data_IF_603924150938
#
_entry.id   IF_603924150938
#
_cell.length_a   1.000
_cell.length_b   1.000
_cell.length_c   1.000
_cell.angle_alpha   90.00
_cell.angle_beta   90.00
_cell.angle_gamma   90.00
#
_symmetry.space_group_name_H-M   'P 1'
#
loop_
_entity.id
_entity.type
_entity.pdbx_description
1 polymer ?
#
# COMPACT_ATOMS: atom_id res chain seq x y z
N UNK A 1 -17.08 -6.38 38.36
CA UNK A 1 -16.09 -5.44 37.28
C UNK A 1 -15.52 -6.43 35.93
N UNK A 2 -15.13 -7.98 35.86
CA UNK A 2 -14.76 -8.60 34.53
C UNK A 2 -15.80 -8.66 33.65
N UNK A 3 -17.19 -8.64 34.30
CA UNK A 3 -17.97 -8.53 32.92
C UNK A 3 -18.12 -7.78 32.44
N UNK A 4 -18.58 -6.09 32.67
CA UNK A 4 -18.38 -4.86 32.24
C UNK A 4 -17.24 -4.92 31.24
N UNK A 5 -15.98 -5.13 31.71
CA UNK A 5 -14.30 -5.18 30.63
C UNK A 5 -14.72 -6.43 29.29
N UNK A 6 -15.46 -7.18 29.75
CA UNK A 6 -15.26 -8.08 28.66
C UNK A 6 -16.81 -7.72 27.35
N UNK A 7 -17.77 -6.70 27.98
CA UNK A 7 -19.23 -6.77 27.23
C UNK A 7 -18.07 -5.10 26.46
N UNK A 8 -17.62 -4.68 26.87
CA UNK A 8 -16.68 -3.24 26.51
C UNK A 8 -15.88 -3.29 25.51
N UNK A 9 -15.06 -4.69 25.64
CA UNK A 9 -13.99 -4.86 24.76
C UNK A 9 -15.15 -5.74 23.22
N UNK A 10 -15.80 -6.49 23.63
CA UNK A 10 -16.42 -7.08 22.30
C UNK A 10 -17.31 -6.01 21.44
N UNK A 11 -17.92 -5.16 22.04
CA UNK A 11 -18.27 -3.58 21.45
C UNK A 11 -17.52 -3.43 20.26
N UNK A 12 -16.12 -2.67 20.98
CA UNK A 12 -15.09 -2.66 20.63
C UNK A 12 -14.82 -2.97 19.15
N UNK A 13 -14.92 -4.52 19.42
CA UNK A 13 -14.21 -5.50 18.53
C UNK A 13 -15.40 -5.30 17.23
N UNK A 14 -16.34 -5.64 17.32
CA UNK A 14 -17.39 -5.29 16.83
C UNK A 14 -17.60 -4.28 15.93
N UNK A 15 -17.11 -2.79 16.49
CA UNK A 15 -16.96 -1.82 15.80
C UNK A 15 -15.87 -1.75 14.98
N UNK A 16 -14.12 -2.23 15.19
CA UNK A 16 -13.45 -2.43 14.70
C UNK A 16 -13.62 -3.46 13.23
N UNK A 17 -14.40 -3.95 13.39
CA UNK A 17 -14.57 -5.09 12.44
C UNK A 17 -15.69 -4.53 11.45
N UNK A 18 -16.59 -3.65 11.55
CA UNK A 18 -17.33 -3.25 10.91
C UNK A 18 -17.02 -2.36 10.16
N UNK A 19 -15.87 -1.53 10.79
CA UNK A 19 -15.12 -0.09 10.20
C UNK A 19 -13.89 -1.10 8.71
N UNK A 20 -13.63 -2.63 9.28
CA UNK A 20 -12.49 -2.95 7.96
C UNK A 20 -13.23 -4.24 7.14
N UNK A 21 -14.82 -4.28 7.16
CA UNK A 21 -15.66 -5.35 6.13
C UNK A 21 -16.45 -3.67 5.21
N UNK A 22 -15.99 -2.25 5.55
CA UNK A 22 -15.84 -1.33 4.96
C UNK A 22 -14.78 -0.69 4.68
N UNK A 23 -13.67 -1.33 4.80
CA UNK A 23 -12.15 -0.65 3.74
C UNK A 23 -12.15 0.40 4.56
N UNK A 24 -12.53 0.64 5.96
CA UNK A 24 -12.38 1.89 6.32
C UNK A 24 -11.01 1.48 7.62
N UNK A 25 -10.08 1.60 6.74
CA UNK A 25 -8.98 0.78 7.65
C UNK A 25 -7.95 1.68 8.55
N UNK A 26 -8.08 2.83 8.33
CA UNK A 26 -7.65 3.48 9.33
C UNK A 26 -8.11 3.52 10.51
N UNK A 27 -9.76 3.51 10.72
CA UNK A 27 -10.32 3.29 11.97
C UNK A 27 -10.38 2.47 12.18
N UNK A 28 -10.38 1.23 11.93
CA UNK A 28 -10.19 -0.45 12.04
C UNK A 28 -8.82 -0.60 13.07
N UNK A 29 -8.06 0.02 12.38
CA UNK A 29 -6.89 -0.28 13.29
C UNK A 29 -6.51 0.57 14.32
N UNK A 30 -7.09 1.87 14.68
CA UNK A 30 -6.86 2.28 16.09
C UNK A 30 -7.67 1.61 16.54
N UNK A 31 -8.82 1.06 16.39
CA UNK A 31 -9.18 0.31 17.45
C UNK A 31 -8.94 -0.92 17.52
N UNK A 32 -8.23 -1.46 16.70
CA UNK A 32 -7.86 -3.10 17.06
C UNK A 32 -6.27 -2.42 18.13
N UNK A 33 -5.50 -1.86 17.24
CA UNK A 33 -4.37 -1.22 18.42
C UNK A 33 -4.69 -1.09 19.78
N UNK A 34 -6.08 -0.69 19.84
CA UNK A 34 -6.47 0.21 20.97
C UNK A 34 -6.60 -1.16 22.27
N UNK A 35 -7.30 -1.95 21.06
CA UNK A 35 -7.59 -3.55 21.77
C UNK A 35 -6.28 -4.07 22.46
N UNK A 36 -5.25 -4.10 21.25
CA UNK A 36 -4.05 -5.00 21.74
C UNK A 36 -3.32 -4.62 22.45
N UNK A 37 -3.00 -3.32 22.85
CA UNK A 37 -2.51 -2.74 23.87
C UNK A 37 -2.76 -2.64 25.04
N UNK A 38 -4.28 -3.09 25.06
CA UNK A 38 -5.30 -3.18 26.61
C UNK A 38 -5.13 -4.63 26.45
N UNK A 39 -4.36 -5.41 26.13
CA UNK A 39 -3.58 -7.08 26.08
C UNK A 39 -4.66 -8.18 25.74
N UNK A 40 -5.98 -7.58 24.81
CA UNK A 40 -6.32 -8.71 23.99
C UNK A 40 -5.47 -9.42 22.79
N UNK A 41 -5.91 -9.96 23.17
CA UNK A 41 -5.02 -11.12 21.68
C UNK A 41 -6.03 -12.37 20.99
N UNK A 42 -6.16 -12.01 19.93
CA UNK A 42 -6.90 -12.85 19.22
C UNK A 42 -6.08 -13.43 17.70
N UNK A 43 -6.67 -14.48 16.98
CA UNK A 43 -5.80 -14.85 15.98
C UNK A 43 -6.71 -13.71 14.52
N UNK A 44 -8.38 -13.52 15.05
CA UNK A 44 -9.22 -12.45 14.39
C UNK A 44 -8.43 -11.40 14.45
N UNK A 45 -8.37 -10.62 15.47
CA UNK A 45 -7.59 -9.29 15.63
C UNK A 45 -6.38 -8.90 15.52
N UNK A 46 -5.04 -9.84 14.91
CA UNK A 46 -3.81 -9.87 14.27
C UNK A 46 -4.11 -10.32 13.02
N UNK A 47 -5.00 -11.09 12.77
CA UNK A 47 -4.97 -11.36 11.17
C UNK A 47 -5.45 -10.16 10.53
N UNK A 48 -6.91 -9.66 11.15
CA UNK A 48 -7.29 -8.01 10.69
C UNK A 48 -6.32 -7.09 10.69
N UNK A 49 -5.55 -6.85 11.65
CA UNK A 49 -4.18 -5.91 11.63
C UNK A 49 -3.65 -5.70 10.54
N UNK A 50 -2.84 -7.28 10.48
CA UNK A 50 -1.95 -7.17 9.58
C UNK A 50 -2.52 -7.22 8.10
N UNK A 51 -3.60 -7.64 8.22
CA UNK A 51 -4.75 -6.98 6.38
C UNK A 51 -4.66 -5.80 6.36
N UNK A 52 -4.98 -5.13 7.33
CA UNK A 52 -5.14 -3.48 7.40
C UNK A 52 -4.11 -3.16 6.77
N UNK A 53 -3.22 -3.07 7.81
CA UNK A 53 -1.46 -2.62 7.28
C UNK A 53 -1.33 -2.97 5.34
N UNK A 54 -1.42 -4.78 5.56
CA UNK A 54 -0.69 -5.41 4.02
C UNK A 54 -1.77 -4.25 2.94
N UNK A 55 -2.69 -4.13 3.01
CA UNK A 55 -3.94 -3.75 1.81
C UNK A 55 -3.66 -1.80 1.94
N UNK A 56 -2.89 -1.50 3.34
CA UNK A 56 -2.13 -0.12 2.90
C UNK A 56 -1.01 -0.13 2.13
N UNK A 57 -0.14 -0.78 1.95
CA UNK A 57 1.01 -1.12 1.48
C UNK A 57 2.30 -0.96 2.51
N UNK A 58 1.36 -0.52 4.07
CA UNK A 58 2.72 -0.08 5.21
C UNK A 58 3.03 -1.87 5.79
N UNK A 59 3.84 -3.08 4.79
CA UNK A 59 4.74 -4.10 4.89
C UNK A 59 5.15 -4.37 6.32
N UNK A 60 6.23 -3.37 6.56
CA UNK A 60 6.78 -3.05 8.02
C UNK A 60 5.58 -3.53 9.03
N UNK A 61 4.67 -2.74 9.22
CA UNK A 61 3.46 -3.05 10.17
C UNK A 61 2.58 -4.04 9.74
N UNK A 62 2.11 -4.72 8.87
CA UNK A 62 2.08 -5.44 8.59
C UNK A 62 2.67 -6.65 9.09
N UNK A 63 4.01 -6.66 8.44
CA UNK A 63 4.49 -7.71 8.95
C UNK A 63 5.24 -8.06 11.11
N UNK A 64 4.79 -6.78 11.25
CA UNK A 64 4.90 -7.28 12.99
C UNK A 64 3.62 -8.13 13.38
N UNK A 65 2.84 -7.88 12.75
CA UNK A 65 0.81 -8.36 13.42
C UNK A 65 0.75 -9.96 12.73
N UNK A 66 1.62 -10.09 11.41
CA UNK A 66 1.34 -11.26 11.08
C UNK A 66 2.46 -12.46 11.77
N UNK A 67 3.75 -11.67 12.39
CA UNK A 67 4.73 -12.54 13.24
C UNK A 67 3.70 -12.78 14.60
N UNK A 68 3.33 -11.96 15.38
CA UNK A 68 2.03 -12.04 16.38
C UNK A 68 0.78 -12.83 15.89
N UNK A 69 0.08 -13.26 14.74
CA UNK A 69 -0.72 -14.22 14.27
C UNK A 69 -0.07 -15.50 14.02
N UNK A 70 0.92 -15.80 13.93
CA UNK A 70 1.93 -16.84 13.67
C UNK A 70 2.43 -17.46 14.55
N UNK A 71 2.22 -16.45 16.28
CA UNK A 71 3.06 -16.89 17.53
C UNK A 71 1.77 -17.24 17.97
N UNK A 72 0.76 -17.42 17.99
CA UNK A 72 -0.37 -17.91 18.55
C UNK A 72 -1.04 -18.78 18.15
N UNK A 73 -1.24 -18.97 16.52
CA UNK A 73 -1.41 -20.25 15.86
C UNK A 73 -1.05 -20.81 14.66
N UNK A 74 -0.58 -22.16 15.13
CA UNK A 74 0.39 -22.99 13.71
C UNK A 74 -0.29 -22.88 12.72
N UNK A 75 -1.80 -23.14 12.76
CA UNK A 75 -2.04 -23.57 11.12
C UNK A 75 -2.97 -22.26 10.97
N UNK A 76 -3.41 -21.84 9.54
CA UNK A 76 -3.55 -20.55 9.33
C UNK A 76 -4.00 -21.01 7.67
N UNK A 77 -4.96 -19.93 7.63
CA UNK A 77 -5.95 -20.04 6.10
C UNK A 77 -4.54 -20.08 4.88
N UNK A 78 -4.51 -20.70 3.89
CA UNK A 78 -3.23 -20.52 2.92
C UNK A 78 -2.86 -19.07 2.76
N UNK A 79 -3.73 -18.05 2.67
CA UNK A 79 -3.89 -16.80 2.22
C UNK A 79 -2.65 -16.22 3.24
N UNK A 80 -2.78 -16.27 4.34
CA UNK A 80 -1.59 -15.68 5.41
C UNK A 80 -0.09 -16.27 5.13
N UNK A 81 -0.05 -17.69 5.07
CA UNK A 81 1.56 -17.64 4.55
C UNK A 81 2.04 -16.93 3.07
N UNK A 82 0.50 -16.20 2.38
CA UNK A 82 1.36 -15.73 1.19
C UNK A 82 1.61 -14.38 1.41
N UNK A 83 0.65 -13.40 2.30
CA UNK A 83 0.09 -11.94 2.86
C UNK A 83 2.21 -12.07 3.67
N UNK A 84 2.31 -12.68 4.86
CA UNK A 84 3.25 -12.71 5.51
C UNK A 84 4.59 -12.96 4.53
N UNK A 85 4.47 -13.81 3.62
CA UNK A 85 5.76 -13.76 2.59
C UNK A 85 5.98 -12.97 2.20
N UNK A 86 5.27 -11.80 1.75
CA UNK A 86 5.52 -10.60 1.28
C UNK A 86 5.87 -9.71 2.17
N UNK A 87 5.44 -9.77 3.00
CA UNK A 87 5.90 -8.29 4.53
C UNK A 87 7.49 -9.11 4.63
N UNK A 88 7.51 -10.15 4.69
CA UNK A 88 8.81 -10.50 5.11
C UNK A 88 10.16 -10.17 4.33
N UNK A 89 9.58 -10.16 2.90
CA UNK A 89 10.58 -10.02 1.61
C UNK A 89 10.81 -8.65 1.73
N UNK A 90 9.53 -7.48 1.96
CA UNK A 90 9.50 -6.00 1.89
C UNK A 90 10.47 -5.95 3.23
N UNK A 91 11.15 -6.21 4.27
CA UNK A 91 11.76 -6.28 5.55
C UNK A 91 12.89 -7.31 5.07
N UNK A 92 13.09 -7.80 4.43
CA UNK A 92 14.80 -8.19 3.56
C UNK A 92 14.73 -9.85 4.24
N UNK A 93 13.89 -10.38 4.90
CA UNK A 93 13.68 -11.61 5.85
C UNK A 93 13.40 -12.97 4.45
N UNK A 94 14.25 -12.64 3.28
CA UNK A 94 13.88 -13.71 2.20
C UNK A 94 14.09 -15.19 2.37
N UNK A 95 14.55 -15.63 3.54
CA UNK A 95 14.96 -17.13 4.28
C UNK A 95 13.43 -17.20 5.17
N UNK A 96 13.24 -16.85 5.95
CA UNK A 96 11.69 -16.77 6.08
C UNK A 96 10.28 -16.82 5.44
N UNK A 97 10.74 -16.22 4.29
CA UNK A 97 9.10 -15.68 3.24
C UNK A 97 9.66 -16.90 2.66
N UNK A 98 10.76 -17.61 2.20
CA UNK A 98 10.43 -18.66 1.22
C UNK A 98 10.17 -20.17 2.04
N UNK A 99 9.94 -20.23 3.19
CA UNK A 99 9.37 -21.05 4.21
C UNK A 99 8.27 -21.18 4.07
N UNK A 100 7.42 -19.90 4.06
CA UNK A 100 6.13 -19.29 4.28
C UNK A 100 5.73 -19.51 2.50
N UNK A 101 6.22 -19.37 1.71
CA UNK A 101 5.79 -19.35 0.40
C UNK A 101 6.18 -20.95 -0.10
N UNK A 102 6.84 -22.11 0.36
CA UNK A 102 6.23 -23.45 0.07
C UNK A 102 5.54 -23.98 0.55
N UNK A 103 4.82 -23.57 2.03
CA UNK A 103 4.09 -23.69 3.08
C UNK A 103 2.35 -23.13 1.96
N UNK A 104 2.62 -22.11 1.59
CA UNK A 104 1.36 -21.45 0.43
C UNK A 104 1.65 -22.52 -0.85
N UNK A 105 2.43 -23.29 -1.34
CA UNK A 105 2.48 -23.56 -2.44
C UNK A 105 1.83 -24.64 -2.46
N UNK A 106 2.32 -25.98 -1.19
CA UNK A 106 1.79 -26.88 -0.73
C UNK A 106 0.68 -27.17 -0.79
N UNK A 107 -0.45 -26.13 -0.33
CA UNK A 107 -2.42 -26.23 0.15
C UNK A 107 -2.55 -25.44 -1.60
N UNK A 108 -2.08 -24.91 -2.30
CA UNK A 108 -2.62 -24.12 -3.27
C UNK A 108 -1.35 -24.47 -4.53
N UNK A 109 -1.41 -26.01 -4.72
CA UNK A 109 -0.39 -26.28 -6.13
C UNK A 109 -0.77 -25.55 -7.34
N UNK A 110 -2.34 -25.23 -8.21
CA UNK A 110 -2.40 -24.97 -9.33
C UNK A 110 -2.63 -23.73 -8.91
N UNK A 111 -2.30 -22.61 -7.86
CA UNK A 111 -3.12 -21.21 -7.75
C UNK A 111 -1.68 -20.36 -8.87
N UNK A 112 -2.19 -18.93 -9.57
CA UNK A 112 -1.11 -18.96 -10.43
C UNK A 112 0.70 -17.88 -9.60
N UNK A 113 0.03 -18.14 -8.70
CA UNK A 113 1.41 -17.61 -7.76
C UNK A 113 2.09 -18.49 -7.27
N UNK A 114 1.80 -19.88 -7.01
CA UNK A 114 3.08 -21.11 -7.17
C UNK A 114 3.53 -21.35 -8.35
N UNK A 115 2.76 -21.14 -9.20
CA UNK A 115 3.48 -21.36 -10.89
C UNK A 115 4.28 -20.19 -10.62
N UNK A 116 4.09 -18.89 -10.67
CA UNK A 116 5.40 -18.10 -11.17
C UNK A 116 6.26 -18.34 -10.05
N UNK A 117 5.99 -18.44 -8.35
CA UNK A 117 7.28 -18.76 -7.61
C UNK A 117 8.12 -19.63 -8.02
N UNK A 118 7.67 -20.86 -8.66
CA UNK A 118 8.44 -21.73 -9.05
C UNK A 118 9.43 -21.44 -10.17
N UNK A 119 8.86 -20.99 -10.97
CA UNK A 119 9.57 -20.44 -12.14
C UNK A 119 10.72 -19.71 -11.71
N UNK A 120 10.37 -18.73 -10.68
CA UNK A 120 11.58 -17.64 -10.63
C UNK A 120 12.02 -18.24 -9.21
N UNK A 121 12.68 -19.22 -9.12
CA UNK A 121 13.34 -19.98 -7.68
C UNK A 121 14.73 -19.00 -7.87
N UNK A 122 15.11 -18.84 -8.61
CA UNK A 122 16.24 -17.85 -8.62
C UNK A 122 16.34 -16.46 -8.61
N UNK A 123 15.50 -15.49 -8.46
CA UNK A 123 15.06 -14.42 -8.95
C UNK A 123 16.02 -13.24 -8.42
N UNK A 124 16.37 -13.44 -7.01
CA UNK A 124 17.23 -12.36 -6.18
C UNK A 124 18.37 -12.38 -7.17
N UNK A 125 19.12 -13.69 -7.58
CA UNK A 125 20.15 -14.16 -8.53
C UNK A 125 20.15 -13.17 -9.68
N UNK A 126 19.32 -13.40 -10.55
CA UNK A 126 18.70 -12.71 -11.85
C UNK A 126 18.81 -10.91 -11.60
N UNK A 127 18.25 -10.65 -10.28
CA UNK A 127 18.32 -9.07 -9.80
C UNK A 127 19.27 -8.59 -9.90
N UNK A 128 20.60 -9.27 -8.84
CA UNK A 128 21.67 -8.98 -9.09
C UNK A 128 22.53 -9.04 -10.05
N UNK A 129 22.47 -9.97 -11.02
CA UNK A 129 23.01 -10.06 -12.18
C UNK A 129 22.43 -8.67 -13.28
N UNK A 130 21.45 -8.27 -12.86
CA UNK A 130 21.07 -7.05 -13.74
C UNK A 130 21.49 -5.77 -13.01
N UNK A 131 22.10 -5.40 -12.02
CA UNK A 131 22.29 -4.71 -11.30
C UNK A 131 23.10 -3.74 -11.93
N UNK A 132 23.18 -2.26 -11.31
CA UNK A 132 24.14 -1.56 -11.92
C UNK A 132 23.86 -1.10 -13.40
N UNK A 133 22.98 -1.62 -14.28
CA UNK A 133 22.62 -0.95 -15.92
C UNK A 133 21.70 -0.13 -15.93
N UNK A 134 21.37 0.34 -14.29
CA UNK A 134 20.43 1.40 -14.58
C UNK A 134 21.13 2.66 -13.21
N UNK A 135 21.19 3.96 -13.31
CA UNK A 135 21.25 4.50 -12.28
C UNK A 135 20.19 5.08 -11.89
N UNK A 136 19.69 5.14 -11.14
CA UNK A 136 18.16 5.02 -10.50
C UNK A 136 18.57 6.43 -8.97
N UNK A 137 17.89 7.62 -9.53
CA UNK A 137 17.94 8.36 -8.39
C UNK A 137 16.58 9.18 -8.26
N UNK A 138 16.40 9.78 -7.04
CA UNK A 138 15.36 10.42 -6.61
C UNK A 138 15.05 11.97 -7.49
N UNK A 139 13.96 12.02 -7.81
CA UNK A 139 13.38 13.00 -8.77
C UNK A 139 13.60 14.32 -8.17
N UNK A 140 13.62 14.40 -7.12
CA UNK A 140 13.67 15.89 -6.11
C UNK A 140 12.37 16.53 -5.80
N UNK A 141 11.45 15.92 -6.87
CA UNK A 141 9.91 16.36 -6.33
C UNK A 141 9.43 15.55 -5.90
N UNK A 142 9.36 14.24 -5.63
CA UNK A 142 8.66 13.36 -4.25
C UNK A 142 8.07 14.02 -3.16
N UNK A 143 7.03 13.83 -2.92
CA UNK A 143 6.58 14.13 -1.48
C UNK A 143 6.49 12.77 -0.83
N UNK A 144 5.77 13.34 0.51
CA UNK A 144 6.05 11.97 1.65
C UNK A 144 4.65 11.50 1.26
N UNK A 145 3.95 11.20 0.31
CA UNK A 145 2.85 10.62 0.17
C UNK A 145 2.86 9.71 -1.36
N UNK A 146 1.31 9.47 -2.02
CA UNK A 146 1.74 8.54 -2.81
C UNK A 146 2.31 9.84 -4.31
N UNK A 147 3.05 9.34 -4.98
CA UNK A 147 3.78 10.30 -6.19
C UNK A 147 3.83 8.68 -6.95
N UNK A 148 2.81 8.89 -8.31
CA UNK A 148 3.17 7.70 -9.37
C UNK A 148 2.62 8.55 -10.64
N UNK A 149 2.52 7.24 -11.98
CA UNK A 149 2.38 7.50 -13.61
C UNK A 149 2.83 8.26 -13.93
N UNK A 150 3.99 8.83 -13.92
CA UNK A 150 4.69 9.95 -14.46
C UNK A 150 4.07 9.35 -15.99
N UNK A 151 4.29 10.86 -17.08
CA UNK A 151 4.28 11.29 -18.54
C UNK A 151 4.57 12.20 -18.24
N UNK A 152 5.40 12.42 -19.42
CA UNK A 152 5.98 13.19 -20.18
C UNK A 152 5.12 14.27 -21.59
N UNK A 153 5.17 15.67 -20.82
CA UNK A 153 4.11 16.29 -21.98
C UNK A 153 4.60 17.95 -22.43
N UNK A 154 5.25 18.03 -23.65
CA UNK A 154 6.48 18.82 -23.95
C UNK A 154 7.63 18.72 -23.09
N UNK A 155 7.98 20.00 -22.24
CA UNK A 155 8.59 20.33 -21.67
C UNK A 155 8.17 20.13 -19.83
N UNK A 156 7.23 18.94 -19.50
CA UNK A 156 6.89 19.18 -17.93
C UNK A 156 6.45 17.49 -18.16
N UNK A 157 7.22 17.09 -17.17
CA UNK A 157 6.58 15.97 -16.21
C UNK A 157 5.37 15.79 -15.52
N UNK A 158 4.07 15.58 -16.09
CA UNK A 158 2.84 15.03 -15.32
C UNK A 158 2.57 13.90 -15.06
N UNK A 159 2.44 13.61 -13.45
CA UNK A 159 2.25 12.67 -12.36
C UNK A 159 1.16 13.05 -11.80
N UNK A 160 1.11 12.04 -10.90
CA UNK A 160 -0.45 11.96 -10.21
C UNK A 160 0.74 11.87 -8.52
N UNK A 161 -0.11 12.63 -7.70
CA UNK A 161 0.35 13.28 -6.32
C UNK A 161 -1.06 13.21 -5.52
N UNK A 162 -0.76 12.27 -4.52
CA UNK A 162 -1.49 12.60 -3.14
C UNK A 162 -0.97 14.01 -2.23
N UNK A 163 -0.09 14.63 -2.40
CA UNK A 163 0.57 15.96 -1.67
C UNK A 163 -0.60 16.56 -1.62
N UNK A 164 -0.70 17.44 0.01
CA UNK A 164 -1.43 18.06 0.43
C UNK A 164 -0.84 19.38 -0.06
N UNK A 165 -1.50 20.30 -0.62
CA UNK A 165 -1.18 21.77 -1.13
C UNK A 165 -1.29 23.12 0.06
N UNK A 166 -1.86 22.40 1.23
CA UNK A 166 -1.67 23.82 2.25
C UNK A 166 -3.44 23.94 2.65
N UNK A 167 -4.58 23.39 2.18
CA UNK A 167 -5.88 24.30 2.06
C UNK A 167 -6.27 23.84 3.52
N UNK A 168 -7.17 24.96 3.51
CA UNK A 168 -7.61 24.73 5.28
C UNK A 168 -8.26 23.89 5.60
N UNK A 169 -9.14 23.15 4.97
CA UNK A 169 -9.82 21.90 4.64
C UNK A 169 -9.80 20.49 3.89
N UNK A 170 -8.40 19.86 4.39
CA UNK A 170 -7.95 18.43 3.17
C UNK A 170 -9.02 17.54 3.84
N UNK A 171 -9.46 17.10 2.17
CA UNK A 171 -10.06 15.90 2.45
C UNK A 171 -9.24 14.69 2.36
N UNK A 172 -9.57 13.65 3.33
CA UNK A 172 -8.58 12.82 3.23
C UNK A 172 -9.99 11.40 3.26
N UNK A 173 -9.15 10.30 2.61
CA UNK A 173 -10.18 9.30 2.42
C UNK A 173 -9.67 7.91 3.80
N UNK A 174 -10.59 7.32 4.31
CA UNK A 174 -9.97 6.55 5.03
C UNK A 174 -9.58 4.79 4.95
N UNK A 175 -8.94 4.78 3.47
CA UNK A 175 -8.72 3.69 2.99
C UNK A 175 -6.83 3.36 3.87
N UNK A 176 -6.21 5.10 3.66
CA UNK A 176 -5.01 5.42 3.92
C UNK A 176 -4.30 6.48 4.74
N UNK A 177 -5.71 6.89 4.87
CA UNK A 177 -5.56 8.55 5.83
C UNK A 177 -4.57 9.45 4.72
N UNK A 178 -4.59 9.46 3.22
CA UNK A 178 -3.64 10.68 2.59
C UNK A 178 -5.33 11.54 1.71
N UNK A 179 -4.29 12.64 1.30
CA UNK A 179 -5.12 13.14 0.52
C UNK A 179 -6.05 12.42 -1.09
N UNK A 180 -7.07 12.74 -1.35
CA UNK A 180 -7.52 12.59 -2.83
C UNK A 180 -5.97 13.04 -3.86
N UNK A 181 -5.78 11.62 -4.60
CA UNK A 181 -4.93 12.16 -5.80
C UNK A 181 -5.11 13.11 -6.44
N UNK A 182 -4.00 14.21 -7.20
CA UNK A 182 -4.57 14.68 -8.50
C UNK A 182 -3.28 15.20 -9.52
N UNK A 183 -3.52 15.62 -10.50
CA UNK A 183 -2.32 15.27 -11.50
C UNK A 183 -1.71 16.52 -11.20
N UNK A 184 -0.19 16.82 -11.34
CA UNK A 184 0.29 17.58 -10.69
C UNK A 184 1.85 17.27 -12.31
N UNK A 185 2.13 19.07 -12.27
CA UNK A 185 3.09 18.78 -13.89
C UNK A 185 4.36 20.10 -12.96
N UNK A 186 5.49 19.22 -12.89
CA UNK A 186 6.81 19.81 -12.99
C UNK A 186 7.85 20.16 -14.27
N UNK A 187 7.70 21.55 -14.46
CA UNK A 187 8.31 21.70 -15.91
C UNK A 187 9.90 20.90 -15.81
N UNK A 188 10.76 20.59 -16.85
CA UNK A 188 12.15 20.12 -16.91
C UNK A 188 12.62 21.70 -17.03
N UNK A 189 14.14 21.60 -15.92
CA UNK A 189 14.64 23.10 -16.20
C UNK A 189 15.64 22.84 -16.73
N UNK A 190 16.25 21.60 -16.39
CA UNK A 190 17.56 21.01 -17.74
C UNK A 190 17.43 19.25 -17.44
N UNK A 191 18.73 18.57 -18.17
CA UNK A 191 18.53 17.17 -18.40
C UNK A 191 17.98 16.63 -16.94
N UNK A 192 18.45 16.93 -15.72
CA UNK A 192 18.46 16.58 -14.76
C UNK A 192 17.76 17.24 -13.30
N UNK A 193 17.16 18.33 -13.69
CA UNK A 193 16.40 19.07 -12.94
C UNK A 193 14.90 19.17 -13.17
N UNK A 194 14.45 18.86 -12.22
CA UNK A 194 12.66 19.46 -12.14
C UNK A 194 12.76 20.64 -11.41
N UNK A 195 11.63 21.01 -11.77
CA UNK A 195 11.28 22.68 -11.07
C UNK A 195 10.02 21.97 -9.81
N UNK A 196 9.58 22.96 -9.10
CA UNK A 196 8.30 22.73 -8.10
C UNK A 196 6.97 22.35 -8.78
N UNK A 197 6.62 21.48 -8.10
CA UNK A 197 5.47 20.34 -8.77
C UNK A 197 4.12 21.51 -8.66
N UNK A 198 3.49 21.72 -9.49
CA UNK A 198 2.05 23.07 -9.42
C UNK A 198 1.05 21.57 -9.83
N UNK A 199 -0.25 21.88 -9.41
CA UNK A 199 -1.39 21.55 -9.76
C UNK A 199 -1.60 21.35 -11.72
N UNK A 200 -1.21 20.60 -12.28
CA UNK A 200 -1.47 20.51 -13.88
C UNK A 200 -2.34 21.28 -14.45
N UNK A 201 -3.57 21.20 -14.14
CA UNK A 201 -4.62 21.83 -14.60
C UNK A 201 -6.12 21.77 -13.38
N UNK A 202 -6.46 23.30 -13.81
CA UNK A 202 -7.67 23.31 -12.31
C UNK A 202 -9.33 22.56 -13.56
N UNK A 203 -8.98 21.98 -14.75
CA UNK A 203 -10.30 21.65 -15.36
C UNK A 203 -9.65 20.22 -15.07
N UNK A 204 -9.01 19.41 -15.49
CA UNK A 204 -8.33 18.03 -14.56
C UNK A 204 -8.48 17.18 -13.44
N UNK A 205 -8.26 18.55 -12.49
CA UNK A 205 -8.60 18.37 -10.61
C UNK A 205 -9.90 18.12 -10.15
N UNK A 206 -10.08 17.44 -9.56
CA UNK A 206 -11.96 17.30 -9.12
C UNK A 206 -11.13 17.56 -7.41
N UNK A 207 -12.36 17.09 -6.85
CA UNK A 207 -12.66 16.36 -5.72
C UNK A 207 -12.48 14.93 -5.23
N UNK A 208 -12.18 14.50 -6.34
CA UNK A 208 -12.16 12.69 -7.04
C UNK A 208 -10.29 12.40 -6.75
N UNK A 209 -10.01 11.41 -7.34
CA UNK A 209 -8.87 10.60 -7.54
C UNK A 209 -8.61 11.11 -9.08
N UNK A 210 -7.94 11.17 -9.38
CA UNK A 210 -7.03 11.30 -10.73
C UNK A 210 -5.77 11.23 -10.78
N UNK A 211 -5.88 10.01 -11.68
CA UNK A 211 -4.42 9.27 -12.00
C UNK A 211 -3.87 8.97 -13.28
N UNK A 212 -2.81 8.58 -13.65
CA UNK A 212 -2.28 7.85 -14.62
C UNK A 212 -2.39 8.82 -15.98
N UNK A 213 -1.84 10.31 -16.39
CA UNK A 213 -2.01 10.92 -17.38
C UNK A 213 -1.50 10.17 -18.47
N UNK A 214 -1.84 9.85 -19.54
CA UNK A 214 -1.03 9.74 -21.03
C UNK A 214 -1.75 10.52 -21.97
N UNK A 215 -0.92 11.06 -23.04
CA UNK A 215 -0.83 11.97 -24.09
C UNK A 215 -0.35 11.40 -25.17
N UNK A 216 -1.50 11.50 -25.82
CA UNK A 216 -1.21 11.62 -27.70
C UNK A 216 0.31 12.09 -28.04
N UNK A 217 0.88 11.52 -29.02
CA UNK A 217 1.94 11.86 -29.61
C UNK A 217 1.99 13.57 -30.15
N UNK A 218 0.69 14.20 -30.72
CA UNK A 218 0.88 15.62 -31.02
C UNK A 218 0.47 16.59 -29.91
N UNK A 219 0.82 15.53 -28.62
CA UNK A 219 -0.06 16.86 -27.38
C UNK A 219 -1.43 17.30 -27.62
N UNK A 220 -2.32 17.00 -28.36
CA UNK A 220 -3.35 17.51 -28.12
C UNK A 220 -4.51 16.83 -27.27
N UNK A 221 -4.16 15.78 -26.95
CA UNK A 221 -5.39 14.47 -25.88
C UNK A 221 -4.65 14.03 -25.16
N UNK A 222 -5.53 14.08 -23.74
CA UNK A 222 -5.03 13.63 -22.97
C UNK A 222 -5.75 12.74 -22.31
N UNK A 223 -5.61 11.13 -21.73
CA UNK A 223 -6.44 10.24 -21.65
C UNK A 223 -6.07 10.25 -19.28
N UNK A 224 -6.81 10.04 -18.61
CA UNK A 224 -6.48 9.55 -17.16
C UNK A 224 -7.64 9.33 -16.52
N UNK A 225 -7.19 8.47 -15.39
CA UNK A 225 -8.52 7.96 -14.73
C UNK A 225 -9.14 8.91 -13.89
N UNK A 226 -9.76 8.78 -13.43
CA UNK A 226 -10.59 9.26 -12.58
C UNK A 226 -12.51 8.21 -12.32
N UNK A 227 -12.10 8.42 -10.85
CA UNK A 227 -13.34 7.05 -9.94
C UNK A 227 -14.17 8.96 -9.82
N UNK A 228 -15.65 8.47 -9.95
CA UNK A 228 -16.96 9.07 -9.70
C UNK A 228 -17.66 8.90 -8.40
N UNK A 229 -16.87 8.77 -7.69
CA UNK A 229 -17.92 8.39 -6.06
C UNK A 229 -17.40 8.97 -4.74
#
# INVERSE_FOLDING_TARGET
>A
LFGLLGFAQSKSLQKADTNYGRYLYVDAVKTYENLAKKGYKSAQLFSKLGDSYYFQSRYAEANQWYEQLFSLQKKMASEYYFRYAQTLKSVGNYEKAATLMRAFEVQNATDKRTILAKKQTYYLDEIKKNSGRYRIQNAGINSPYSDYGAAFYQNTIVFTSARDTGGLFVRKHNWNNQSFTNLYGAKSLDSTKLGIPEKFSKNTNSKYHESTPVFTKDGITMYFTRNNY
#
